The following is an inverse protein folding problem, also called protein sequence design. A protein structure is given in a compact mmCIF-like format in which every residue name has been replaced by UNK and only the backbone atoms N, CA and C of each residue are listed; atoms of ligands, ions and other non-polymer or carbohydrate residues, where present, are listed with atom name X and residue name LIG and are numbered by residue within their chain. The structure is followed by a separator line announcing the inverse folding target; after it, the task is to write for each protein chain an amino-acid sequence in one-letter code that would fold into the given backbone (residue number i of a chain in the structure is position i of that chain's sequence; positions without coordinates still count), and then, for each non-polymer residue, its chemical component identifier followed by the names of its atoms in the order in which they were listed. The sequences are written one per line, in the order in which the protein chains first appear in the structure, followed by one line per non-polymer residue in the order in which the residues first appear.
data_IF_746263638960
#
_entry.id   IF_746263638960
#
_cell.length_a   1.000
_cell.length_b   1.000
_cell.length_c   1.000
_cell.angle_alpha   90.00
_cell.angle_beta   90.00
_cell.angle_gamma   90.00
#
_symmetry.space_group_name_H-M   'P 1'
#
loop_
_entity.id
_entity.type
_entity.pdbx_description
1 polymer ?
#
# COMPACT_ATOMS: atom_id res chain seq x y z
N UNK A 1 -1.55 6.74 24.29
CA UNK A 1 -1.35 5.76 24.38
C UNK A 1 -2.16 4.54 23.41
N UNK A 2 -3.70 5.17 23.19
CA UNK A 2 -4.02 3.76 22.54
C UNK A 2 -3.55 2.82 21.26
N UNK A 3 -2.78 3.25 20.30
CA UNK A 3 -1.99 2.29 19.79
C UNK A 3 -1.34 1.74 19.99
N UNK A 4 -0.34 2.12 21.36
CA UNK A 4 0.20 1.00 21.94
C UNK A 4 -0.21 0.20 22.48
N UNK A 5 -1.60 0.90 23.19
CA UNK A 5 -2.26 -0.11 24.48
C UNK A 5 -3.24 -1.08 23.40
N UNK A 6 -3.36 -0.88 21.72
CA UNK A 6 -3.98 -2.01 21.47
C UNK A 6 -3.16 -2.82 20.57
N UNK A 7 -2.20 -3.16 21.25
CA UNK A 7 -1.08 -4.22 21.03
C UNK A 7 -0.11 -4.27 19.69
N UNK A 8 -0.69 -3.08 18.95
CA UNK A 8 -0.16 -3.18 17.47
C UNK A 8 1.74 -3.42 16.89
N UNK A 9 1.93 -2.84 18.25
CA UNK A 9 3.95 -2.49 18.24
C UNK A 9 4.44 -3.96 19.34
N UNK A 10 3.40 -5.26 19.24
CA UNK A 10 4.33 -6.35 19.94
C UNK A 10 5.27 -6.94 19.05
N UNK A 11 5.81 -7.92 19.91
CA UNK A 11 6.91 -8.77 18.65
C UNK A 11 5.88 -9.39 17.33
N UNK A 12 6.65 -9.07 15.95
CA UNK A 12 6.11 -9.19 15.09
C UNK A 12 4.95 -8.58 14.68
N UNK A 13 4.52 -7.46 15.51
CA UNK A 13 3.76 -6.46 15.07
C UNK A 13 4.46 -5.55 14.36
N UNK A 14 3.84 -3.79 14.17
CA UNK A 14 4.08 -3.05 13.67
C UNK A 14 5.83 -2.00 14.57
N UNK A 15 6.59 -1.48 12.98
CA UNK A 15 7.56 -0.86 13.84
C UNK A 15 7.07 0.40 14.10
N UNK A 16 7.00 1.17 15.10
CA UNK A 16 6.70 2.37 15.59
C UNK A 16 7.05 3.08 14.87
N UNK A 17 8.11 3.48 14.35
CA UNK A 17 9.00 4.20 13.63
C UNK A 17 9.16 3.80 12.02
N UNK A 18 7.99 3.06 11.88
CA UNK A 18 8.10 3.29 10.48
C UNK A 18 6.51 3.31 9.88
N UNK A 19 5.83 3.47 10.73
CA UNK A 19 4.06 3.60 10.56
C UNK A 19 3.96 5.14 10.55
N UNK A 20 3.06 5.67 9.34
CA UNK A 20 2.37 7.01 9.97
C UNK A 20 1.16 6.76 9.62
N UNK A 21 0.44 7.54 10.23
CA UNK A 21 -1.23 7.94 10.24
C UNK A 21 -1.97 9.20 9.42
N UNK A 22 -2.69 8.76 8.65
CA UNK A 22 -3.54 9.95 7.86
C UNK A 22 -4.74 9.78 7.54
N UNK A 23 -5.57 10.34 8.15
CA UNK A 23 -7.07 10.33 8.22
C UNK A 23 -7.90 10.54 6.66
N UNK A 24 -6.83 10.66 6.00
CA UNK A 24 -7.86 11.06 4.33
C UNK A 24 -7.29 10.27 3.33
N UNK A 25 -7.43 9.80 2.35
CA UNK A 25 -6.49 9.55 0.56
C UNK A 25 -5.91 10.59 0.36
N UNK A 26 -5.96 11.25 0.07
CA UNK A 26 -5.03 12.20 -0.20
C UNK A 26 -4.00 12.42 0.92
N UNK A 27 -4.41 12.34 1.92
CA UNK A 27 -3.08 12.26 2.88
C UNK A 27 -1.76 10.81 3.03
N UNK A 28 -2.70 9.90 2.52
CA UNK A 28 -1.95 8.60 2.08
C UNK A 28 -1.20 8.65 0.74
N UNK A 29 -1.75 9.47 -0.26
CA UNK A 29 -0.98 9.35 -1.41
C UNK A 29 -0.07 10.36 -1.57
N UNK A 30 -0.11 11.83 -0.44
CA UNK A 30 0.88 12.95 -0.09
C UNK A 30 2.12 12.06 0.61
N UNK A 31 1.71 11.37 1.48
CA UNK A 31 2.73 10.60 2.19
C UNK A 31 3.71 9.80 1.21
N UNK A 32 3.14 8.93 0.33
CA UNK A 32 3.74 8.11 -0.52
C UNK A 32 4.53 8.77 -1.38
N UNK A 33 4.17 9.85 -1.78
CA UNK A 33 5.06 10.89 -2.98
C UNK A 33 6.10 11.95 -2.40
N UNK A 34 6.27 11.65 -0.97
CA UNK A 34 7.17 12.71 0.02
C UNK A 34 8.18 11.31 0.24
N UNK A 35 7.75 10.06 0.52
CA UNK A 35 8.56 9.20 0.81
C UNK A 35 9.69 8.27 -0.33
N UNK A 36 8.84 8.66 -1.56
CA UNK A 36 9.18 8.16 -3.22
C UNK A 36 9.33 6.01 -2.83
N UNK A 37 8.95 5.48 -2.55
CA UNK A 37 9.26 4.35 -2.57
C UNK A 37 9.33 3.63 -3.69
N UNK A 38 10.07 2.78 -4.25
CA UNK A 38 10.04 1.87 -4.98
C UNK A 38 8.79 1.21 -5.53
N UNK A 39 8.30 0.45 -4.12
CA UNK A 39 6.89 0.11 -4.26
C UNK A 39 5.87 0.57 -3.67
N UNK A 40 4.83 -0.03 -4.08
CA UNK A 40 3.71 0.41 -3.36
C UNK A 40 2.77 -0.38 -3.52
N UNK A 41 1.71 -0.61 -2.56
CA UNK A 41 1.04 -1.76 -1.93
C UNK A 41 -0.19 -1.34 -2.04
N UNK A 42 -1.41 -1.28 -2.96
CA UNK A 42 -2.55 -0.43 -2.46
C UNK A 42 -3.73 -1.37 -2.97
N UNK A 43 -5.03 -1.51 -1.91
CA UNK A 43 -6.42 -2.02 -2.19
C UNK A 43 -7.42 -0.70 -2.94
N UNK A 44 -7.16 0.25 -2.75
CA UNK A 44 -8.03 1.48 -3.44
C UNK A 44 -7.37 1.88 -5.00
N UNK A 45 -8.48 1.71 -5.92
CA UNK A 45 -7.75 2.27 -6.97
C UNK A 45 -7.37 3.19 -7.58
N UNK A 46 -8.20 4.12 -6.83
CA UNK A 46 -7.39 5.73 -6.80
C UNK A 46 -6.83 6.04 -7.01
N UNK A 47 -6.35 5.63 -6.01
CA UNK A 47 -4.83 5.68 -4.96
C UNK A 47 -3.61 5.21 -6.06
N UNK A 48 -3.75 4.09 -6.82
CA UNK A 48 -3.37 3.42 -7.68
C UNK A 48 -3.50 4.16 -8.95
N UNK A 49 -4.18 4.50 -9.40
CA UNK A 49 -4.15 5.40 -10.64
C UNK A 49 -3.11 6.58 -10.36
N UNK A 50 -3.63 7.90 -8.87
CA UNK A 50 -3.25 8.44 -9.15
C UNK A 50 -1.28 8.54 -8.81
N UNK A 51 -1.22 7.58 -8.34
CA UNK A 51 0.53 6.92 -7.65
C UNK A 51 0.91 6.80 -9.03
N UNK A 52 0.39 6.37 -9.94
CA UNK A 52 0.84 5.60 -11.20
C UNK A 52 1.89 6.55 -11.60
N UNK A 53 2.79 7.63 -11.78
CA UNK A 53 3.20 8.18 -12.84
C UNK A 53 4.51 8.85 -11.44
N UNK A 54 4.43 8.77 -10.03
CA UNK A 54 5.35 8.75 -9.33
C UNK A 54 6.02 7.22 -8.80
N UNK A 55 5.56 6.70 -8.94
CA UNK A 55 6.05 4.73 -8.18
C UNK A 55 6.77 4.18 -9.56
N UNK A 56 7.91 4.00 -8.72
CA UNK A 56 8.35 2.27 -10.02
C UNK A 56 7.50 1.18 -10.23
N UNK A 57 6.89 0.99 -8.84
CA UNK A 57 6.52 -0.28 -9.25
C UNK A 57 5.32 -0.11 -7.86
N UNK A 58 3.48 -0.69 -8.38
CA UNK A 58 2.62 -0.89 -7.55
C UNK A 58 2.00 -2.17 -7.57
N UNK A 59 1.67 -2.90 -7.11
CA UNK A 59 1.12 -3.86 -6.83
C UNK A 59 -0.64 -3.21 -5.75
N UNK A 60 -1.88 -3.50 -6.72
CA UNK A 60 -3.45 -3.27 -6.67
C UNK A 60 -3.44 -4.63 -6.17
N UNK A 61 -3.98 -4.82 -4.73
CA UNK A 61 -4.18 -6.13 -4.05
C UNK A 61 -6.12 -6.21 -3.82
N UNK A 62 -6.59 -6.75 -4.99
CA UNK A 62 -8.50 -7.21 -4.73
C UNK A 62 -8.53 -8.16 -5.89
N UNK A 63 -9.62 -8.93 -5.30
CA UNK A 63 -10.47 -9.77 -5.75
C UNK A 63 -10.92 -9.33 -7.23
N UNK A 64 -10.84 -8.06 -7.50
CA UNK A 64 -11.22 -7.81 -8.75
C UNK A 64 -10.00 -6.81 -9.88
N UNK A 65 -10.02 -7.32 -10.77
CA UNK A 65 -8.93 -6.76 -11.56
C UNK A 65 -9.10 -4.88 -11.98
N UNK A 66 -8.20 -4.46 -11.90
CA UNK A 66 -8.45 -3.21 -12.84
C UNK A 66 -8.54 -3.40 -14.28
N UNK A 67 -9.61 -2.45 -14.91
CA UNK A 67 -9.04 -2.34 -16.69
C UNK A 67 -8.35 -1.35 -16.81
N UNK A 68 -7.62 -1.73 -17.87
CA UNK A 68 -6.27 -0.78 -18.17
C UNK A 68 -5.49 -0.06 -17.27
N UNK A 69 -4.79 -0.61 -16.84
CA UNK A 69 -3.73 0.00 -15.63
C UNK A 69 -2.27 0.52 -16.74
N UNK A 70 -1.79 1.48 -16.16
CA UNK A 70 -0.20 1.60 -16.26
C UNK A 70 1.02 0.69 -16.11
N UNK A 71 1.88 0.70 -17.03
CA UNK A 71 2.39 -0.86 -17.50
C UNK A 71 3.70 -0.81 -15.88
N UNK A 72 3.62 -0.06 -15.08
CA UNK A 72 4.04 -0.08 -13.34
C UNK A 72 3.17 -0.47 -12.78
N UNK A 73 2.03 -1.03 -12.88
CA UNK A 73 0.83 -1.38 -11.98
C UNK A 73 0.76 -3.28 -12.40
N UNK A 74 1.02 -3.65 -11.21
CA UNK A 74 0.81 -5.14 -11.56
C UNK A 74 -0.91 -5.81 -10.66
N UNK A 75 -1.51 -6.67 -10.47
CA UNK A 75 -2.58 -6.85 -9.83
C UNK A 75 -2.60 -8.38 -9.63
N UNK A 76 -2.77 -8.75 -8.09
CA UNK A 76 -3.13 -9.75 -7.62
C UNK A 76 -4.16 -9.61 -6.73
N UNK A 77 -5.15 -11.23 -6.37
CA UNK A 77 -6.45 -11.20 -5.48
C UNK A 77 -5.71 -11.54 -4.09
N UNK A 78 -4.27 -11.36 -3.71
CA UNK A 78 -3.85 -11.71 -2.85
C UNK A 78 -2.57 -11.53 -2.34
N UNK A 79 -2.07 -11.13 -1.46
CA UNK A 79 -0.81 -11.27 -1.34
C UNK A 79 0.33 -12.26 -1.69
N UNK A 80 -0.43 -13.75 -0.66
CA UNK A 80 0.11 -14.82 -1.23
C UNK A 80 -0.16 -14.80 -2.31
N UNK A 81 -1.16 -14.90 -3.27
CA UNK A 81 -0.68 -14.89 -4.92
C UNK A 81 0.19 -14.96 -5.31
N UNK A 82 0.76 -13.17 -4.86
CA UNK A 82 1.64 -12.48 -5.48
C UNK A 82 3.02 -13.19 -5.54
N UNK A 83 3.23 -13.50 -3.96
CA UNK A 83 4.19 -14.11 -4.00
C UNK A 83 4.87 -15.32 -4.02
N UNK A 84 3.51 -16.01 -3.73
CA UNK A 84 3.45 -17.71 -3.85
C UNK A 84 3.59 -18.26 -3.07
N UNK A 85 3.36 -17.72 -1.60
CA UNK A 85 3.78 -18.58 -0.35
C UNK A 85 1.87 -19.23 -0.47
N UNK A 86 1.98 -20.19 -0.62
CA UNK A 86 0.89 -21.24 -0.35
C UNK A 86 1.05 -21.86 1.38
#
# INVERSE_FOLDING_TARGET
MALTDAGIFTSGGLVKDKVLFCSTENGRSSFVRQLEPDWHIESNPEIIFQLARFIKYQLYVSASKLERTASNVFSSPSLENFFGCA
#
